data_IF_272189809200
#
_entry.id   IF_272189809200
#
_cell.length_a   1.000
_cell.length_b   1.000
_cell.length_c   1.000
_cell.angle_alpha   90.00
_cell.angle_beta   90.00
_cell.angle_gamma   90.00
#
_symmetry.space_group_name_H-M   'P 1'
#
loop_
_entity.id
_entity.type
_entity.pdbx_description
1 polymer ?
#
# COMPACT_ATOMS: atom_id res chain seq x y z
N UNK A 1 86.56 -44.12 7.12
CA UNK A 1 85.28 -45.58 7.25
C UNK A 1 84.49 -44.48 7.99
N UNK A 2 83.15 -44.36 6.84
CA UNK A 2 81.66 -44.61 7.65
C UNK A 2 81.95 -43.88 9.03
N UNK A 3 80.66 -43.22 9.07
CA UNK A 3 79.20 -43.24 9.40
C UNK A 3 78.45 -41.90 9.32
N UNK A 4 77.47 -41.21 8.58
CA UNK A 4 76.72 -40.38 8.47
C UNK A 4 75.72 -40.65 9.48
N UNK A 5 75.35 -39.57 10.25
CA UNK A 5 74.08 -39.54 11.49
C UNK A 5 73.32 -38.18 10.94
N UNK A 6 72.22 -38.97 10.28
CA UNK A 6 70.80 -37.10 9.88
C UNK A 6 70.78 -36.24 11.11
N UNK A 7 70.75 -35.54 11.34
CA UNK A 7 70.19 -34.80 11.90
C UNK A 7 68.81 -34.36 11.93
N UNK A 8 67.49 -34.28 12.06
CA UNK A 8 66.49 -34.06 11.54
C UNK A 8 66.02 -33.18 12.40
N UNK A 9 65.81 -31.61 11.61
CA UNK A 9 65.66 -30.23 12.07
C UNK A 9 63.83 -30.35 12.13
N UNK A 10 63.47 -30.08 13.47
CA UNK A 10 62.00 -30.17 13.71
C UNK A 10 61.68 -28.39 13.65
N UNK A 11 61.22 -27.70 12.40
CA UNK A 11 60.71 -26.25 12.18
C UNK A 11 59.10 -26.26 12.81
N UNK A 12 59.30 -25.21 13.33
CA UNK A 12 57.80 -25.13 14.31
C UNK A 12 57.03 -24.50 13.24
N UNK A 13 55.75 -25.47 13.27
CA UNK A 13 54.72 -25.16 12.28
C UNK A 13 53.72 -24.04 12.85
N UNK A 14 53.92 -23.00 12.12
CA UNK A 14 53.14 -21.36 12.91
C UNK A 14 51.40 -21.89 12.10
N UNK A 15 50.38 -22.01 12.70
CA UNK A 15 49.40 -22.13 12.91
C UNK A 15 48.67 -20.49 12.26
N UNK A 16 48.29 -20.56 11.27
CA UNK A 16 47.38 -19.00 10.82
C UNK A 16 45.82 -19.34 11.59
N UNK A 17 45.20 -18.61 12.20
CA UNK A 17 44.03 -18.36 12.34
C UNK A 17 43.70 -17.58 11.30
N UNK A 18 42.76 -18.04 10.79
CA UNK A 18 42.27 -17.15 9.73
C UNK A 18 40.94 -16.97 10.76
N UNK A 19 41.16 -15.75 11.43
CA UNK A 19 39.43 -15.62 12.49
C UNK A 19 38.29 -14.75 10.99
N UNK A 20 38.10 -15.68 10.39
CA UNK A 20 36.53 -15.56 9.62
C UNK A 20 35.26 -14.23 9.85
N UNK A 21 35.73 -12.86 10.05
CA UNK A 21 34.32 -12.41 10.74
C UNK A 21 33.17 -12.47 9.86
N UNK A 22 32.64 -13.38 10.41
CA UNK A 22 31.12 -13.97 9.60
C UNK A 22 29.79 -12.77 9.80
N UNK A 23 30.17 -11.74 8.73
CA UNK A 23 29.05 -10.79 8.83
C UNK A 23 27.75 -11.29 8.78
N UNK A 24 26.98 -11.22 9.92
CA UNK A 24 25.66 -11.40 10.32
C UNK A 24 24.98 -10.20 10.33
N UNK A 25 25.48 -8.93 10.40
CA UNK A 25 24.78 -7.70 10.59
C UNK A 25 24.57 -7.16 8.93
N UNK A 26 25.29 -7.43 7.99
CA UNK A 26 25.05 -7.06 7.00
C UNK A 26 23.57 -8.26 5.97
N UNK A 27 23.33 -9.01 6.06
CA UNK A 27 22.79 -10.22 5.71
C UNK A 27 21.25 -9.56 6.20
N UNK A 28 21.08 -9.45 7.64
CA UNK A 28 19.84 -9.28 7.93
C UNK A 28 19.06 -8.04 7.49
N UNK A 29 19.67 -6.65 7.72
CA UNK A 29 19.30 -5.26 6.96
C UNK A 29 19.29 -5.19 5.46
N UNK A 30 19.89 -5.94 4.76
CA UNK A 30 19.29 -6.39 3.52
C UNK A 30 18.23 -7.43 3.30
N UNK A 31 17.60 -8.01 3.83
CA UNK A 31 16.98 -8.72 4.31
C UNK A 31 15.26 -7.84 5.00
N UNK A 32 15.43 -7.36 5.70
CA UNK A 32 14.38 -6.44 6.60
C UNK A 32 14.16 -5.18 5.36
N UNK A 33 15.48 -5.07 4.63
CA UNK A 33 14.85 -4.14 3.55
C UNK A 33 13.87 -4.06 2.58
N UNK A 34 13.72 -5.21 2.58
CA UNK A 34 13.05 -5.67 1.18
C UNK A 34 11.34 -6.33 1.55
N UNK A 35 11.05 -6.19 2.84
CA UNK A 35 10.05 -6.60 3.65
C UNK A 35 9.52 -5.47 3.88
N UNK A 36 7.32 -5.49 3.76
CA UNK A 36 6.72 -4.70 4.11
C UNK A 36 6.68 -4.87 5.82
N UNK A 37 6.39 -3.49 6.53
CA UNK A 37 6.81 -3.41 7.91
C UNK A 37 5.48 -4.39 8.95
N UNK A 38 5.92 -4.69 9.95
CA UNK A 38 5.09 -5.80 10.50
C UNK A 38 4.43 -6.49 9.90
N UNK A 39 2.71 -7.57 10.74
CA UNK A 39 1.94 -8.33 10.06
C UNK A 39 1.50 -7.94 8.72
N UNK A 40 1.99 -8.61 7.68
CA UNK A 40 1.73 -9.05 6.57
C UNK A 40 0.18 -9.96 6.23
N UNK A 41 -0.60 -8.45 5.97
CA UNK A 41 -1.85 -9.59 5.65
C UNK A 41 -2.29 -9.33 4.19
N UNK A 42 -2.62 -10.37 3.10
CA UNK A 42 -2.34 -10.13 1.61
C UNK A 42 -4.10 -10.21 1.52
N UNK A 43 -4.43 -9.41 0.93
CA UNK A 43 -6.22 -9.25 0.73
C UNK A 43 -6.33 -9.15 -0.84
N UNK A 44 -6.81 -10.81 -1.50
CA UNK A 44 -7.02 -10.53 -2.80
C UNK A 44 -8.43 -10.18 -3.03
N UNK A 45 -8.42 -9.09 -3.47
CA UNK A 45 -10.32 -8.49 -4.15
C UNK A 45 -10.23 -8.62 -5.89
N UNK A 46 -11.55 -9.74 -6.10
CA UNK A 46 -11.93 -9.67 -7.31
C UNK A 46 -13.15 -9.44 -6.92
N UNK A 47 -14.24 -9.70 -8.05
CA UNK A 47 -15.26 -8.83 -8.40
C UNK A 47 -16.21 -9.19 -7.18
N UNK A 48 -16.62 -8.35 -6.00
CA UNK A 48 -17.80 -8.53 -5.12
C UNK A 48 -17.09 -9.54 -4.06
N UNK A 49 -15.58 -10.11 -4.24
CA UNK A 49 -15.17 -10.84 -2.71
C UNK A 49 -14.09 -10.38 -2.30
N UNK A 50 -13.41 -10.26 -1.08
CA UNK A 50 -12.47 -9.70 -0.55
C UNK A 50 -11.75 -11.45 0.27
N UNK A 51 -10.78 -11.91 -0.36
CA UNK A 51 -10.28 -13.12 0.64
C UNK A 51 -9.21 -12.35 1.66
N UNK A 52 -9.42 -12.66 2.59
CA UNK A 52 -7.79 -12.34 3.87
C UNK A 52 -8.74 -12.86 4.96
N UNK A 53 -7.51 -13.74 5.79
CA UNK A 53 -7.76 -13.98 7.45
C UNK A 53 -9.10 -13.56 7.92
N UNK A 54 -9.91 -14.09 8.91
CA UNK A 54 -10.99 -13.40 9.84
C UNK A 54 -10.64 -13.23 10.88
N UNK A 55 -9.43 -13.25 11.54
CA UNK A 55 -8.48 -13.33 12.11
C UNK A 55 -6.97 -13.00 12.18
N UNK A 56 -6.63 -11.77 12.99
CA UNK A 56 -5.35 -11.50 13.17
C UNK A 56 -4.60 -11.12 14.55
N UNK A 57 -3.35 -11.21 14.88
CA UNK A 57 -3.02 -10.35 15.98
C UNK A 57 -3.30 -8.86 16.30
N UNK A 58 -3.16 -8.87 17.29
CA UNK A 58 -2.65 -6.72 17.25
C UNK A 58 -2.02 -6.31 16.74
N UNK A 59 -1.49 -4.70 16.65
CA UNK A 59 -0.13 -4.78 16.28
C UNK A 59 -0.24 -3.75 14.97
N UNK A 60 1.24 -3.51 14.62
CA UNK A 60 1.84 -3.15 13.30
C UNK A 60 1.45 -3.89 12.20
N UNK A 61 0.07 -3.82 11.21
CA UNK A 61 -0.20 -4.64 9.93
C UNK A 61 0.16 -3.84 8.65
N UNK A 62 0.66 -4.41 8.00
CA UNK A 62 0.72 -4.12 6.40
C UNK A 62 -0.71 -4.59 5.61
N UNK A 63 -1.81 -4.11 5.44
CA UNK A 63 -2.45 -4.85 4.68
C UNK A 63 -2.16 -4.60 2.86
N UNK A 64 -1.68 -5.53 2.22
CA UNK A 64 -1.22 -5.67 0.63
C UNK A 64 -2.54 -5.84 -0.38
N UNK A 65 -3.02 -4.91 -1.16
CA UNK A 65 -3.74 -5.39 -1.76
C UNK A 65 -3.73 -5.86 -3.55
N UNK A 66 -4.27 -6.96 -3.60
CA UNK A 66 -3.96 -7.71 -5.12
C UNK A 66 -5.09 -7.87 -5.71
N UNK A 67 -5.13 -7.20 -6.78
CA UNK A 67 -6.63 -7.34 -7.53
C UNK A 67 -6.29 -9.32 -8.43
N UNK A 68 -7.31 -9.58 -8.54
CA UNK A 68 -7.59 -10.66 -9.27
C UNK A 68 -9.27 -10.63 -10.16
N UNK A 69 -9.09 -11.65 -10.79
CA UNK A 69 -10.88 -11.91 -11.43
C UNK A 69 -10.54 -10.63 -12.90
N UNK A 70 -11.95 -10.22 -13.24
CA UNK A 70 -11.56 -9.46 -14.00
C UNK A 70 -10.78 -8.45 -14.74
N UNK A 71 -10.27 -7.89 -13.96
CA UNK A 71 -8.94 -7.22 -14.40
C UNK A 71 -7.97 -7.50 -14.55
N UNK A 72 -7.40 -8.99 -13.28
CA UNK A 72 -6.73 -9.61 -13.89
C UNK A 72 -6.62 -10.07 -14.93
N UNK A 73 -7.69 -10.78 -15.63
CA UNK A 73 -7.74 -11.45 -16.83
C UNK A 73 -7.62 -10.64 -17.77
N UNK A 74 -8.54 -9.88 -18.03
CA UNK A 74 -8.22 -8.74 -19.06
C UNK A 74 -6.83 -7.90 -19.01
N UNK A 75 -6.10 -8.05 -18.44
CA UNK A 75 -4.55 -6.88 -18.45
C UNK A 75 -4.03 -8.02 -18.94
N UNK A 76 -4.05 -9.60 -18.06
CA UNK A 76 -3.16 -10.77 -19.14
C UNK A 76 -3.58 -10.78 -20.80
N UNK A 77 -4.25 -10.62 -21.08
CA UNK A 77 -4.85 -10.13 -22.35
C UNK A 77 -4.33 -9.10 -22.98
N UNK A 78 -3.45 -8.34 -22.45
CA UNK A 78 -3.48 -7.03 -22.83
C UNK A 78 -4.22 -6.08 -23.27
N UNK A 79 -5.13 -5.84 -22.16
CA UNK A 79 -6.74 -4.60 -21.84
C UNK A 79 -6.13 -3.52 -21.27
N UNK A 80 -5.47 -2.66 -21.57
CA UNK A 80 -5.84 -1.45 -20.91
C UNK A 80 -6.40 -0.09 -20.48
N UNK A 81 -6.14 0.50 -19.27
CA UNK A 81 -6.88 1.65 -19.02
C UNK A 81 -8.30 1.19 -18.32
N UNK A 82 -9.11 1.93 -18.52
CA UNK A 82 -10.56 1.92 -18.17
C UNK A 82 -11.19 1.08 -18.21
N UNK A 83 -11.19 0.04 -19.65
CA UNK A 83 -11.18 -1.11 -20.49
C UNK A 83 -11.52 -1.92 -19.66
N UNK A 84 -10.04 -2.36 -18.83
CA UNK A 84 -9.57 -3.24 -18.25
C UNK A 84 -10.31 -3.45 -16.76
N UNK A 85 -11.00 -2.58 -16.39
CA UNK A 85 -12.09 -2.30 -14.95
C UNK A 85 -13.67 -2.07 -15.14
N UNK A 86 -13.78 -1.89 -16.45
CA UNK A 86 -15.05 -1.28 -16.93
C UNK A 86 -16.48 -2.67 -17.31
N UNK A 87 -17.11 -3.15 -16.57
CA UNK A 87 -18.63 -3.53 -17.15
C UNK A 87 -19.95 -2.79 -17.94
N UNK A 88 -20.41 -3.76 -18.60
CA UNK A 88 -21.93 -3.41 -19.32
C UNK A 88 -22.70 -2.58 -18.24
N UNK A 89 -22.94 -1.44 -17.61
CA UNK A 89 -23.09 -0.54 -16.76
C UNK A 89 -22.79 -0.73 -15.41
N UNK A 90 -21.37 -0.83 -15.00
CA UNK A 90 -20.54 -0.80 -14.26
C UNK A 90 -19.38 -0.33 -14.54
N UNK A 91 -18.72 0.81 -14.76
CA UNK A 91 -17.64 1.17 -15.10
C UNK A 91 -16.09 0.80 -14.26
N UNK A 92 -16.80 0.63 -13.00
CA UNK A 92 -15.55 0.00 -12.26
C UNK A 92 -16.03 -1.06 -11.24
N UNK A 93 -16.64 -2.12 -12.06
CA UNK A 93 -16.66 -3.50 -11.59
C UNK A 93 -15.22 -4.18 -11.59
N UNK A 94 -14.28 -4.39 -11.72
CA UNK A 94 -13.05 -4.56 -11.95
C UNK A 94 -11.99 -3.85 -10.85
N UNK A 95 -12.87 -2.83 -10.72
CA UNK A 95 -11.64 -1.92 -9.59
C UNK A 95 -11.87 -2.03 -8.26
N UNK A 96 -11.19 -2.52 -7.82
CA UNK A 96 -11.23 -3.14 -6.00
C UNK A 96 -10.17 -1.93 -4.89
N UNK A 97 -10.86 -1.39 -4.25
CA UNK A 97 -10.08 -0.61 -2.91
C UNK A 97 -10.24 -1.54 -1.64
N UNK A 98 -9.64 -1.61 -0.81
CA UNK A 98 -9.57 -1.90 0.64
C UNK A 98 -9.84 -0.19 1.47
N UNK A 99 -10.99 -0.55 2.23
CA UNK A 99 -11.05 0.40 3.25
C UNK A 99 -11.03 -0.43 4.53
N UNK A 100 -10.00 -0.23 5.10
CA UNK A 100 -10.15 -0.93 6.77
C UNK A 100 -10.88 -0.59 7.84
N UNK A 101 -11.82 -0.85 8.33
CA UNK A 101 -13.29 0.17 9.50
C UNK A 101 -13.00 -0.89 10.43
N UNK A 102 -12.50 -0.19 11.48
CA UNK A 102 -12.85 -0.47 12.85
C UNK A 102 -14.53 -0.21 13.28
N UNK A 103 -14.98 -0.96 13.89
CA UNK A 103 -16.32 -1.58 14.46
C UNK A 103 -16.69 -1.53 15.67
N UNK A 104 -17.09 -0.35 16.06
CA UNK A 104 -17.00 -0.53 17.99
C UNK A 104 -17.87 -0.85 18.23
N UNK A 105 -18.30 -1.02 19.53
CA UNK A 105 -19.65 -1.49 20.33
C UNK A 105 -20.08 -2.51 20.01
N UNK A 106 -19.11 -3.62 20.04
CA UNK A 106 -19.20 -5.35 19.62
C UNK A 106 -20.00 -5.20 18.94
N UNK A 107 -19.88 -4.05 17.33
CA UNK A 107 -20.87 -4.24 15.85
C UNK A 107 -20.01 -5.03 15.04
N UNK A 108 -20.99 -5.68 14.20
CA UNK A 108 -20.48 -6.52 13.13
C UNK A 108 -20.20 -6.24 11.86
N UNK A 109 -19.93 -6.74 10.73
CA UNK A 109 -20.10 -6.12 9.20
C UNK A 109 -21.37 -6.53 8.71
N UNK A 110 -21.92 -7.02 9.75
CA UNK A 110 -23.64 -7.61 9.62
C UNK A 110 -24.23 -6.17 9.63
N UNK A 111 -24.13 -5.84 10.64
CA UNK A 111 -24.68 -4.27 11.28
C UNK A 111 -24.11 -2.98 10.20
N UNK A 112 -23.02 -2.86 9.79
CA UNK A 112 -22.53 -2.51 8.65
C UNK A 112 -22.96 -2.09 7.56
N UNK A 113 -23.24 -3.42 6.72
CA UNK A 113 -24.11 -3.67 5.75
C UNK A 113 -25.37 -3.27 5.95
N UNK A 114 -26.18 -3.27 6.87
CA UNK A 114 -27.80 -3.00 7.01
C UNK A 114 -27.50 -1.29 6.98
N UNK A 115 -26.62 -0.81 7.63
CA UNK A 115 -26.41 0.70 7.76
C UNK A 115 -26.44 1.48 6.45
N UNK A 116 -25.32 0.94 6.13
CA UNK A 116 -25.14 1.08 4.56
C UNK A 116 -26.23 1.07 3.50
N UNK A 117 -26.92 0.18 3.65
CA UNK A 117 -28.23 -0.19 3.08
C UNK A 117 -29.02 0.84 3.02
N UNK A 118 -29.37 1.26 4.15
CA UNK A 118 -29.99 2.33 5.12
C UNK A 118 -30.06 3.86 4.72
N UNK A 119 -28.47 4.00 4.30
CA UNK A 119 -27.92 5.16 4.38
C UNK A 119 -27.30 5.77 5.11
N UNK A 120 -27.46 5.28 6.06
CA UNK A 120 -26.97 5.97 7.52
C UNK A 120 -25.45 5.94 7.91
N UNK A 121 -24.73 6.82 8.36
CA UNK A 121 -23.35 7.32 9.41
C UNK A 121 -22.91 7.28 10.34
N UNK A 122 -22.99 5.69 11.02
CA UNK A 122 -23.57 5.44 12.56
C UNK A 122 -21.89 5.84 13.17
N UNK A 123 -22.23 6.10 14.56
CA UNK A 123 -20.91 6.76 15.07
C UNK A 123 -19.99 5.56 15.97
N UNK A 124 -20.24 4.42 15.67
CA UNK A 124 -19.55 3.40 15.83
C UNK A 124 -19.09 2.67 14.90
N UNK A 125 -18.61 3.18 13.82
CA UNK A 125 -18.26 3.47 12.09
C UNK A 125 -16.63 4.30 12.22
N UNK A 126 -15.43 3.27 12.14
CA UNK A 126 -14.12 4.35 12.41
C UNK A 126 -13.22 3.65 10.79
N UNK A 127 -13.29 4.74 10.37
CA UNK A 127 -12.51 4.67 8.64
C UNK A 127 -10.97 4.69 9.58
N UNK A 128 -10.19 4.00 8.65
CA UNK A 128 -8.25 3.54 9.19
C UNK A 128 -7.76 4.09 8.15
N UNK A 129 -8.69 4.37 6.51
CA UNK A 129 -7.91 4.16 5.58
C UNK A 129 -7.65 2.54 5.23
N UNK A 130 -6.73 2.63 3.98
CA UNK A 130 -6.42 1.32 3.50
C UNK A 130 -5.27 1.47 2.06
N UNK A 131 -5.21 0.42 1.54
CA UNK A 131 -4.43 0.48 0.20
C UNK A 131 -5.83 1.34 -1.27
N UNK A 132 -4.90 2.10 -1.95
CA UNK A 132 -5.83 2.32 -3.04
C UNK A 132 -5.81 1.18 -4.45
N UNK A 133 -6.24 1.16 -5.63
CA UNK A 133 -6.66 0.80 -6.64
C UNK A 133 -5.04 0.55 -7.13
N UNK A 134 -4.45 -0.90 -7.39
CA UNK A 134 -3.77 -1.07 -8.45
C UNK A 134 -3.95 -1.87 -9.47
N UNK A 135 -3.36 -1.70 -10.67
CA UNK A 135 -3.11 -2.32 -11.25
C UNK A 135 -2.35 -3.72 -11.49
N UNK A 136 -2.63 -4.95 -11.89
CA UNK A 136 -2.29 -5.82 -12.56
C UNK A 136 -0.92 -6.06 -13.33
N UNK A 137 0.05 -6.70 -13.16
CA UNK A 137 0.44 -7.22 -11.75
C UNK A 137 0.99 -6.87 -10.15
N UNK A 138 0.45 -5.54 -10.33
CA UNK A 138 1.37 -4.53 -9.42
C UNK A 138 0.26 -4.84 -8.17
N UNK A 139 0.68 -4.42 -6.82
CA UNK A 139 -0.32 -4.50 -5.70
C UNK A 139 0.42 -3.11 -5.00
N UNK A 140 -0.48 -2.78 -3.94
CA UNK A 140 -0.74 -1.75 -3.19
C UNK A 140 -0.99 -1.90 -2.11
N UNK A 141 0.02 -1.28 -1.38
CA UNK A 141 -0.08 -1.51 0.53
C UNK A 141 -0.62 -0.04 1.58
N UNK A 142 -1.15 -0.48 2.64
CA UNK A 142 -1.38 0.39 3.70
C UNK A 142 -0.91 -0.45 5.26
N UNK A 143 0.14 0.38 5.82
CA UNK A 143 0.52 0.24 7.14
C UNK A 143 -0.18 0.70 8.20
N UNK A 144 -0.74 0.19 9.00
CA UNK A 144 -1.31 0.72 10.05
C UNK A 144 -1.24 0.15 11.49
N UNK A 145 -1.58 0.96 12.53
CA UNK A 145 -1.96 0.24 13.66
C UNK A 145 -3.34 -0.58 14.23
N UNK A 146 -3.39 -1.95 14.60
CA UNK A 146 -4.63 -2.30 14.97
C UNK A 146 -4.54 -2.63 16.20
N UNK A 147 -5.10 -2.19 17.49
CA UNK A 147 -6.13 -2.57 18.92
C UNK A 147 -6.63 -3.69 18.66
N UNK A 148 -6.93 -4.62 19.59
CA UNK A 148 -7.97 -6.03 19.55
C UNK A 148 -9.23 -5.33 19.20
N UNK A 149 -10.43 -5.71 18.99
CA UNK A 149 -11.58 -5.53 18.02
C UNK A 149 -11.85 -6.41 17.17
N UNK A 150 -13.15 -5.64 16.74
CA UNK A 150 -14.23 -6.04 15.41
C UNK A 150 -13.52 -5.22 14.36
N UNK A 151 -13.80 -5.62 12.90
CA UNK A 151 -13.12 -4.79 11.90
C UNK A 151 -13.76 -5.39 10.51
N UNK A 152 -13.77 -4.57 9.68
CA UNK A 152 -14.18 -4.93 8.61
C UNK A 152 -13.13 -4.43 7.69
N UNK A 153 -12.83 -5.44 6.31
CA UNK A 153 -12.34 -4.95 5.48
C UNK A 153 -13.40 -4.97 4.13
N UNK A 154 -13.64 -3.67 3.51
CA UNK A 154 -14.51 -3.29 3.15
C UNK A 154 -14.34 -2.31 1.53
N UNK A 155 -14.53 -2.63 -0.01
CA UNK A 155 -14.60 -1.91 -0.62
C UNK A 155 -15.85 -1.39 -1.19
N UNK A 156 -15.83 0.28 -1.32
CA UNK A 156 -16.29 1.37 -1.32
C UNK A 156 -16.09 1.77 -2.57
N UNK A 157 -15.41 0.89 -3.53
CA UNK A 157 -15.70 1.15 -4.92
C UNK A 157 -17.22 1.59 -5.42
N UNK A 158 -17.51 2.03 -6.15
CA UNK A 158 -18.35 1.70 -6.93
C UNK A 158 -18.49 2.84 -7.70
N UNK A 159 -19.26 3.51 -9.02
CA UNK A 159 -19.60 4.47 -9.98
C UNK A 159 -20.60 5.67 -9.54
N UNK A 160 -19.83 5.52 -8.34
CA UNK A 160 -20.59 6.68 -6.98
C UNK A 160 -19.91 8.00 -7.29
N UNK A 161 -20.79 9.02 -8.41
CA UNK A 161 -21.56 10.31 -8.39
C UNK A 161 -22.60 10.27 -8.13
N UNK A 162 -23.54 9.34 -8.40
CA UNK A 162 -24.83 9.26 -8.91
C UNK A 162 -25.98 7.82 -8.40
N UNK A 163 -25.50 6.92 -7.88
CA UNK A 163 -25.61 5.90 -7.23
C UNK A 163 -25.26 5.01 -5.87
N UNK A 164 -25.85 5.19 -4.75
CA UNK A 164 -24.76 3.97 -3.71
C UNK A 164 -25.18 2.95 -4.00
N UNK A 165 -26.29 2.39 -4.14
CA UNK A 165 -26.42 0.84 -4.77
C UNK A 165 -25.61 0.65 -5.45
N UNK A 166 -24.52 1.37 -5.92
CA UNK A 166 -23.46 0.62 -6.99
C UNK A 166 -22.39 0.40 -6.43
N UNK A 167 -22.11 0.72 -4.93
CA UNK A 167 -21.14 0.26 -4.30
C UNK A 167 -20.95 -1.16 -3.85
N UNK A 168 -19.55 -1.27 -3.96
CA UNK A 168 -19.15 -3.23 -4.10
C UNK A 168 -19.44 -3.62 -2.93
N UNK A 169 -19.56 -2.84 -1.52
CA UNK A 169 -20.39 -3.55 -0.50
C UNK A 169 -21.27 -3.81 -0.26
N UNK A 170 -22.08 -3.29 -0.49
CA UNK A 170 -23.64 -3.81 -1.01
C UNK A 170 -24.21 -4.88 -2.01
N UNK A 171 -23.12 -5.24 -2.45
CA UNK A 171 -22.90 -6.54 -3.69
C UNK A 171 -22.28 -7.36 -2.93
N UNK A 172 -21.89 -7.20 -1.53
CA UNK A 172 -21.37 -8.27 -0.64
C UNK A 172 -19.89 -8.36 -0.90
N UNK A 173 -18.75 -6.71 -1.30
CA UNK A 173 -17.64 -6.80 -1.24
C UNK A 173 -17.07 -6.39 0.14
N UNK A 174 -17.10 -7.25 1.11
CA UNK A 174 -16.74 -7.00 2.49
C UNK A 174 -15.63 -8.29 2.98
N UNK A 175 -15.14 -8.15 4.35
CA UNK A 175 -14.19 -9.47 5.29
C UNK A 175 -14.94 -9.25 6.48
N UNK A 176 -15.44 -9.67 7.18
CA UNK A 176 -15.29 -9.66 8.71
C UNK A 176 -13.92 -10.38 8.99
N UNK A 177 -13.56 -8.83 10.27
CA UNK A 177 -11.98 -9.09 10.11
C UNK A 177 -11.85 -9.46 11.93
N UNK A 178 -11.61 -10.19 12.98
CA UNK A 178 -11.37 -9.75 14.29
C UNK A 178 -9.76 -9.60 14.23
N UNK A 179 -9.69 -8.91 15.49
CA UNK A 179 -7.84 -8.45 15.72
C UNK A 179 -7.98 -8.87 17.41
N UNK A 180 -7.54 -9.59 17.87
CA UNK A 180 -7.15 -10.53 19.28
C UNK A 180 -5.79 -10.10 19.66
N UNK A 181 -5.43 -9.70 21.20
CA UNK A 181 -3.99 -9.13 21.50
C UNK A 181 -3.36 -10.34 21.14
N UNK A 182 -2.20 -9.58 20.80
CA UNK A 182 -1.10 -10.19 20.40
C UNK A 182 -0.03 -11.10 21.54
N UNK A 183 0.28 -11.92 21.61
CA UNK A 183 1.50 -12.32 22.37
C UNK A 183 2.60 -12.26 22.56
N UNK A 184 3.17 -11.52 21.94
CA UNK A 184 3.97 -10.57 22.19
C UNK A 184 4.32 -8.74 21.59
N UNK A 185 5.06 -7.83 22.05
CA UNK A 185 4.80 -6.27 21.54
C UNK A 185 4.92 -6.51 20.15
N UNK A 186 4.11 -5.94 19.63
CA UNK A 186 3.96 -5.34 18.18
C UNK A 186 5.06 -4.56 17.57
N UNK A 187 5.76 -4.58 16.69
CA UNK A 187 7.05 -4.36 15.63
C UNK A 187 7.14 -2.69 15.97
N UNK A 188 7.60 -2.06 16.81
CA UNK A 188 7.66 -0.40 16.30
C UNK A 188 7.19 0.23 15.05
N UNK A 189 6.82 1.08 15.47
CA UNK A 189 6.16 1.81 13.93
C UNK A 189 7.55 2.33 13.15
N UNK A 190 7.52 1.98 12.05
CA UNK A 190 8.71 2.46 11.23
C UNK A 190 8.95 3.98 10.54
N UNK A 191 10.30 4.24 10.87
CA UNK A 191 10.32 5.34 10.49
C UNK A 191 10.59 5.99 9.07
N UNK A 192 9.62 7.05 8.97
CA UNK A 192 9.24 7.16 7.45
C UNK A 192 10.56 8.04 6.66
N UNK A 193 10.41 7.43 5.61
CA UNK A 193 11.56 8.10 4.43
C UNK A 193 10.87 9.75 4.82
N UNK A 194 9.65 9.72 4.15
CA UNK A 194 9.17 11.17 3.78
C UNK A 194 7.47 11.48 4.37
N UNK A 195 7.21 12.41 4.88
CA UNK A 195 6.38 12.76 5.61
C UNK A 195 5.67 13.76 4.38
N UNK A 196 4.06 13.23 3.74
CA UNK A 196 3.53 13.70 3.16
C UNK A 196 1.93 14.47 3.85
N UNK A 197 2.57 15.70 4.02
CA UNK A 197 1.26 16.62 4.47
C UNK A 197 0.27 17.42 4.01
N UNK A 198 -0.78 17.07 4.00
CA UNK A 198 -2.09 17.57 2.78
C UNK A 198 -2.79 18.19 3.83
N UNK A 199 -2.67 19.69 3.53
CA UNK A 199 -3.45 20.62 3.55
C UNK A 199 -5.01 21.03 3.70
N UNK A 200 -5.68 22.17 4.06
CA UNK A 200 -6.87 22.78 3.61
C UNK A 200 -6.70 22.82 1.98
N UNK A 201 -7.85 22.50 1.44
CA UNK A 201 -7.64 22.89 -0.40
C UNK A 201 -6.97 21.71 -0.73
N UNK A 202 -6.51 20.59 -0.50
CA UNK A 202 -5.84 19.47 -0.68
C UNK A 202 -4.06 19.73 -1.37
N UNK A 203 -3.74 20.92 -0.42
CA UNK A 203 -2.32 21.43 -1.14
C UNK A 203 -1.52 20.27 -0.26
N UNK A 204 -0.82 19.27 -0.99
CA UNK A 204 0.61 18.98 -0.60
C UNK A 204 2.16 19.61 -0.06
N UNK A 205 2.70 19.33 0.72
CA UNK A 205 3.86 19.37 0.99
C UNK A 205 5.04 18.40 1.75
N UNK A 206 6.02 18.38 0.85
CA UNK A 206 7.00 17.29 1.52
C UNK A 206 8.40 17.35 1.90
N UNK A 207 7.82 16.12 3.59
CA UNK A 207 9.33 16.69 4.31
C UNK A 207 10.78 16.62 4.06
N UNK A 208 10.92 16.23 2.50
CA UNK A 208 12.04 16.18 1.75
C UNK A 208 11.96 15.72 0.46
N UNK A 209 12.48 16.26 -0.33
CA UNK A 209 12.91 15.53 -1.62
C UNK A 209 12.48 14.02 -2.01
N UNK A 210 11.25 13.87 -3.07
CA UNK A 210 11.60 11.93 -3.67
C UNK A 210 12.46 11.82 -4.10
N UNK A 211 12.65 11.19 -3.99
CA UNK A 211 14.40 10.32 -4.59
C UNK A 211 13.64 8.51 -4.86
N UNK A 212 14.24 8.54 -6.41
CA UNK A 212 13.48 6.73 -6.57
C UNK A 212 13.66 5.68 -5.64
N UNK A 213 13.39 4.09 -5.61
CA UNK A 213 13.08 3.56 -4.64
C UNK A 213 12.55 3.83 -3.75
N UNK A 214 12.31 2.08 -3.11
CA UNK A 214 11.60 1.80 -1.80
C UNK A 214 11.80 3.02 -0.90
N UNK A 215 10.30 3.86 -0.84
CA UNK A 215 9.79 4.68 0.29
C UNK A 215 9.30 4.16 1.16
N UNK A 216 9.24 4.38 2.48
CA UNK A 216 8.23 4.65 3.49
C UNK A 216 7.81 5.94 4.25
N UNK A 217 6.16 5.93 3.19
CA UNK A 217 6.12 7.40 3.17
C UNK A 217 4.75 7.31 4.30
N UNK A 218 4.66 8.40 4.93
CA UNK A 218 3.87 8.78 6.15
C UNK A 218 2.87 9.86 5.01
N UNK A 219 1.54 9.32 5.27
CA UNK A 219 0.18 10.28 4.64
C UNK A 219 0.10 11.01 5.54
N UNK A 220 -0.33 12.65 6.11
CA UNK A 220 -0.49 13.01 6.85
C UNK A 220 -1.76 13.71 6.71
N UNK A 221 -2.81 13.17 6.76
CA UNK A 221 -4.25 14.22 6.54
C UNK A 221 -4.67 15.48 7.74
N UNK A 222 -4.47 16.35 6.79
CA UNK A 222 -4.77 17.55 8.00
C UNK A 222 -6.05 18.40 7.67
N UNK A 223 -6.98 17.51 6.78
CA UNK A 223 -8.17 17.93 6.24
C UNK A 223 -9.25 17.65 7.07
N UNK A 224 -10.74 18.02 7.02
CA UNK A 224 -11.41 17.97 7.67
C UNK A 224 -12.34 17.24 7.05
N UNK A 225 -11.87 16.21 5.66
CA UNK A 225 -12.74 15.24 4.84
C UNK A 225 -11.73 14.20 4.44
N UNK A 226 -12.36 13.02 4.05
CA UNK A 226 -11.63 11.72 3.75
C UNK A 226 -10.84 12.04 2.63
N UNK A 227 -9.14 11.74 2.56
CA UNK A 227 -8.87 12.07 1.12
C UNK A 227 -8.06 10.74 0.69
N UNK A 228 -7.73 10.50 -0.94
CA UNK A 228 -6.79 9.10 -1.37
C UNK A 228 -5.42 10.00 -1.09
N UNK A 229 -4.64 8.98 -1.50
CA UNK A 229 -3.01 9.40 -1.70
C UNK A 229 -2.61 8.83 -3.32
N UNK A 230 -2.32 9.35 -4.60
CA UNK A 230 -2.24 8.43 -5.59
C UNK A 230 -0.78 9.05 -6.29
N UNK A 231 -0.08 8.21 -6.53
CA UNK A 231 1.19 9.06 -7.32
C UNK A 231 0.77 7.92 -8.68
N UNK A 232 1.04 8.69 -9.71
CA UNK A 232 1.54 8.20 -11.55
C UNK A 232 2.30 8.93 -12.24
N UNK A 233 3.87 8.40 -12.30
CA UNK A 233 4.84 8.57 -13.00
C UNK A 233 4.51 9.16 -14.26
N UNK A 234 4.87 9.89 -14.76
CA UNK A 234 4.61 10.27 -16.40
C UNK A 234 5.66 9.60 -17.23
N UNK A 235 4.97 9.14 -18.48
CA UNK A 235 5.66 8.39 -19.46
C UNK A 235 6.90 9.03 -19.74
N UNK A 236 8.26 8.72 -19.80
CA UNK A 236 9.45 9.62 -20.65
C UNK A 236 9.28 10.30 -22.18
N UNK A 237 9.59 11.71 -22.15
CA UNK A 237 9.41 12.10 -23.27
C UNK A 237 8.06 13.15 -22.79
N UNK A 238 7.46 12.80 -22.18
CA UNK A 238 6.27 13.61 -21.91
C UNK A 238 6.11 14.71 -20.26
N UNK A 239 5.80 15.88 -20.39
CA UNK A 239 6.19 16.40 -19.17
C UNK A 239 4.83 16.51 -18.63
N UNK A 240 4.36 16.49 -17.28
CA UNK A 240 3.29 16.66 -16.55
C UNK A 240 2.11 17.43 -16.67
N UNK A 241 2.56 18.48 -17.38
CA UNK A 241 1.68 19.47 -18.02
C UNK A 241 0.85 18.43 -19.03
N UNK A 242 1.60 18.52 -20.10
CA UNK A 242 0.85 17.41 -21.06
C UNK A 242 0.22 16.23 -20.79
N UNK A 243 0.35 15.42 -19.63
CA UNK A 243 -0.58 14.42 -18.93
C UNK A 243 -1.62 14.84 -18.27
N UNK A 244 -1.20 16.11 -17.67
CA UNK A 244 -2.56 16.88 -17.27
C UNK A 244 -4.20 16.82 -18.02
N UNK A 245 -3.21 17.80 -19.16
CA UNK A 245 -4.34 18.57 -19.98
C UNK A 245 -4.89 17.28 -20.88
N UNK A 246 -4.40 15.95 -21.45
CA UNK A 246 -4.73 14.90 -21.88
C UNK A 246 -6.07 14.37 -21.23
N UNK A 247 -6.84 13.57 -22.35
CA UNK A 247 -7.93 12.75 -21.62
C UNK A 247 -7.69 11.26 -22.24
N UNK A 248 -8.39 10.35 -20.76
CA UNK A 248 -8.26 9.09 -20.80
C UNK A 248 -6.81 8.69 -20.51
N UNK A 249 -6.57 7.42 -20.39
CA UNK A 249 -5.43 6.73 -20.31
C UNK A 249 -4.35 6.80 -20.86
N UNK A 250 -3.20 7.42 -20.38
CA UNK A 250 -1.73 7.20 -21.09
C UNK A 250 -0.79 6.40 -21.30
N UNK A 251 -0.34 5.80 -22.28
CA UNK A 251 0.73 4.64 -22.41
C UNK A 251 2.06 5.52 -22.10
N UNK A 252 2.16 4.02 -21.17
CA UNK A 252 3.76 4.01 -20.85
C UNK A 252 3.54 4.77 -19.58
N UNK A 253 2.59 4.93 -18.71
CA UNK A 253 2.31 5.64 -17.41
C UNK A 253 2.48 4.95 -16.57
N UNK A 254 2.75 5.02 -15.40
CA UNK A 254 2.86 3.62 -14.58
C UNK A 254 2.61 4.30 -12.82
N UNK A 255 2.01 3.20 -11.56
CA UNK A 255 1.97 3.65 -10.65
C UNK A 255 2.94 3.45 -9.71
N UNK A 256 3.14 3.92 -8.67
CA UNK A 256 3.96 2.76 -7.73
C UNK A 256 3.06 3.07 -6.39
N UNK A 257 1.55 3.16 -6.72
CA UNK A 257 0.79 2.68 -5.78
C UNK A 257 0.05 3.97 -5.09
N UNK A 258 -0.64 3.65 -3.69
CA UNK A 258 -1.00 4.79 -3.18
C UNK A 258 -2.32 4.29 -2.50
N UNK A 259 -3.19 5.25 -1.35
CA UNK A 259 -3.87 4.95 -0.01
C UNK A 259 -5.63 5.64 -0.88
N UNK A 260 -6.21 4.63 -0.54
CA UNK A 260 -7.95 5.37 -0.05
C UNK A 260 -8.23 5.31 1.47
N UNK A 261 -9.05 6.78 1.37
CA UNK A 261 -10.14 6.68 2.75
C UNK A 261 -9.20 7.45 3.46
N UNK A 262 -8.04 7.95 3.79
CA UNK A 262 -7.07 8.29 4.79
C UNK A 262 -8.17 9.75 5.50
N UNK A 263 -8.27 9.44 7.13
CA UNK A 263 -9.89 9.96 7.43
C UNK A 263 -9.19 11.37 7.45
N UNK A 264 -9.66 12.04 7.96
CA UNK A 264 -9.63 13.33 8.68
C UNK A 264 -8.63 13.75 9.76
N UNK A 265 -7.83 14.39 10.09
CA UNK A 265 -6.89 14.84 11.02
C UNK A 265 -6.22 13.52 11.35
N UNK A 266 -5.45 12.45 10.51
CA UNK A 266 -5.31 11.48 10.67
C UNK A 266 -4.10 10.93 9.98
N UNK A 267 -3.30 9.55 10.15
CA UNK A 267 -2.66 9.29 8.92
C UNK A 267 -2.42 7.99 8.74
N UNK A 268 -1.94 7.70 7.58
CA UNK A 268 -1.73 5.98 7.13
C UNK A 268 -0.28 6.31 6.65
N UNK A 269 -0.09 5.10 6.63
CA UNK A 269 1.39 4.37 5.54
C UNK A 269 1.71 3.77 5.12
N UNK A 270 2.60 3.89 3.95
CA UNK A 270 2.62 2.93 2.82
C UNK A 270 4.09 2.77 2.52
N UNK A 271 4.28 1.74 2.00
CA UNK A 271 6.00 1.38 1.21
C UNK A 271 5.31 1.90 -0.35
N UNK A 272 6.40 2.48 -0.76
CA UNK A 272 6.21 2.96 -2.42
C UNK A 272 7.43 2.49 -3.40
N UNK A 273 7.74 2.09 -4.37
CA UNK A 273 8.70 2.01 -5.25
C UNK A 273 8.73 3.25 -6.08
N UNK A 274 9.46 4.05 -5.60
CA UNK A 274 9.26 5.53 -6.79
C UNK A 274 10.26 5.24 -7.84
N UNK A 275 10.25 5.46 -9.23
CA UNK A 275 11.27 5.53 -10.04
C UNK A 275 11.50 7.23 -10.22
N UNK A 276 12.95 7.53 -11.14
CA UNK A 276 13.05 9.10 -11.46
C UNK A 276 12.43 9.49 -12.30
N UNK A 277 11.71 10.73 -12.36
CA UNK A 277 11.19 11.68 -13.43
C UNK A 277 9.95 12.33 -12.86
N UNK A 278 8.88 12.62 -13.68
CA UNK A 278 8.02 13.45 -13.46
C UNK A 278 7.06 12.44 -12.89
N UNK A 279 6.35 12.61 -11.75
CA UNK A 279 5.00 12.45 -10.97
C UNK A 279 3.91 12.67 -11.04
N UNK A 280 2.70 12.48 -11.39
CA UNK A 280 2.00 13.25 -10.45
C UNK A 280 1.10 12.89 -9.77
N UNK A 281 1.21 13.70 -8.30
CA UNK A 281 0.52 13.00 -7.15
C UNK A 281 -0.87 13.53 -6.59
N UNK A 282 -1.94 13.23 -6.51
CA UNK A 282 -2.78 13.93 -6.02
C UNK A 282 -3.44 13.35 -5.16
N UNK A 283 -4.64 13.73 -4.33
CA UNK A 283 -5.35 12.88 -2.54
C UNK A 283 -6.96 13.19 -3.50
N UNK A 284 -7.47 13.14 -4.57
CA UNK A 284 -8.81 12.89 -5.07
C UNK A 284 -8.79 11.62 -5.70
N UNK A 285 -9.92 11.44 -5.54
CA UNK A 285 -10.37 10.19 -6.71
C UNK A 285 -9.78 10.27 -8.11
N UNK A 286 -9.41 11.52 -9.04
CA UNK A 286 -9.00 11.73 -10.12
C UNK A 286 -7.88 13.13 -9.88
N UNK A 287 -6.80 12.03 -10.63
CA UNK A 287 -5.72 13.25 -10.63
C UNK A 287 -5.53 13.92 -11.34
N UNK A 288 -6.73 14.36 -11.87
CA UNK A 288 -6.92 15.52 -13.00
C UNK A 288 -7.44 17.05 -12.41
N UNK A 289 -7.50 16.17 -10.82
CA UNK A 289 -8.10 17.21 -10.11
C UNK A 289 -7.13 18.56 -9.66
N UNK A 290 -7.46 20.04 -9.80
CA UNK A 290 -7.06 21.40 -9.44
C UNK A 290 -5.80 21.17 -8.41
N UNK A 291 -6.26 20.62 -7.66
CA UNK A 291 -5.07 20.44 -6.41
C UNK A 291 -4.04 19.25 -6.69
N UNK A 292 -4.05 18.92 -7.67
CA UNK A 292 -2.85 17.38 -8.14
C UNK A 292 -1.92 18.30 -8.61
N UNK A 293 -0.14 17.67 -8.10
CA UNK A 293 0.84 18.63 -8.23
C UNK A 293 1.97 17.71 -9.22
N UNK A 294 2.60 18.29 -10.00
CA UNK A 294 3.60 17.58 -10.62
C UNK A 294 4.76 17.74 -9.46
N UNK A 295 5.77 16.21 -9.53
CA UNK A 295 6.50 16.05 -8.59
C UNK A 295 7.24 15.88 -9.25
N UNK A 296 8.71 16.43 -9.00
CA UNK A 296 9.97 15.46 -9.67
C UNK A 296 10.46 14.60 -8.82
N UNK A 297 10.62 13.76 -8.86
CA UNK A 297 11.64 12.48 -8.45
C UNK A 297 13.11 12.29 -8.93
N UNK A 298 13.78 12.75 -7.95
CA UNK A 298 14.81 12.59 -8.46
C UNK A 298 15.59 11.22 -8.51
N UNK A 299 17.34 11.09 -9.13
CA UNK A 299 17.98 9.62 -8.96
C UNK A 299 18.03 9.26 -7.30
N UNK A 300 18.14 8.14 -7.16
CA UNK A 300 18.76 7.81 -5.78
C UNK A 300 20.02 8.05 -5.22
#
# INVERSE_FOLDING_TARGET
MMTRRMDFLLGPLALLLTISHTSIGQSTRARDANRLPGHLVEVTAAEFFLRAPDTIPSGLTTFQLIQAGLVADRVRDGVTGQAAVADKGDNTRGMHMLWVVRLDSGKSIADLHRAEEAGETPRWVRHMGGPGFMRPPGSTNATMLLEPGNYALVCYVGSARANRARYHLLHGMFRALTVIPARSNSAALPTPDVVVRVTAGNVLSFSKPLRAGRLVIHVQNETDSHIEFKAVRVPDGMSGKQFMAQSGDVEGASSPGGLSNVPPQSWVMTTLDFIAGEHIIGTRPSLRHPSSQIVTVGPR
#
